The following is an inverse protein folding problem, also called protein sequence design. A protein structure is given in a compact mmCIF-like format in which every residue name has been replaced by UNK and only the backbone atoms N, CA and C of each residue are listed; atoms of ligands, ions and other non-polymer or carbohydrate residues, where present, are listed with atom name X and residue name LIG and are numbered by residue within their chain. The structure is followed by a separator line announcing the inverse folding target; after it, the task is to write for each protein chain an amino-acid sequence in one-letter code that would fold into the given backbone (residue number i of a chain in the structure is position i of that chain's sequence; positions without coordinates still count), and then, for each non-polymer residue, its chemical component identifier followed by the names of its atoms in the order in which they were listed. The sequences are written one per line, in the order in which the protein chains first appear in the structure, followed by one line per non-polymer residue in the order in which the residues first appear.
data_IF_729668681881
#
_entry.id   IF_729668681881
#
_cell.length_a   1.000
_cell.length_b   1.000
_cell.length_c   1.000
_cell.angle_alpha   90.00
_cell.angle_beta   90.00
_cell.angle_gamma   90.00
#
_symmetry.space_group_name_H-M   'P 1'
#
loop_
_entity.id
_entity.type
_entity.pdbx_description
1 polymer ?
#
# COMPACT_ATOMS: atom_id res chain seq x y z
N UNK A 1 -5.80 -10.50 -1.91
CA UNK A 1 -5.39 -9.51 -2.57
C UNK A 1 -5.15 -7.78 -2.95
N UNK A 2 -4.79 -7.59 -3.41
CA UNK A 2 -3.71 -6.32 -2.80
C UNK A 2 -4.98 -5.35 -3.28
N UNK A 3 -4.55 -4.03 -2.28
CA UNK A 3 -5.58 -2.83 -2.12
C UNK A 3 -5.90 -2.31 -3.83
N UNK A 4 -7.01 -1.85 -4.26
CA UNK A 4 -6.81 -1.37 -5.15
C UNK A 4 -6.35 -0.51 -5.47
N UNK A 5 -5.68 -0.02 -6.81
CA UNK A 5 -4.73 1.59 -6.71
C UNK A 5 -5.39 2.24 -7.23
N UNK A 6 -5.43 3.47 -6.50
CA UNK A 6 -5.85 4.92 -6.98
C UNK A 6 -5.48 5.89 -7.32
N UNK A 7 -4.01 5.57 -7.28
CA UNK A 7 -3.41 7.10 -8.08
C UNK A 7 -2.86 6.66 -9.64
N UNK A 8 -2.81 7.06 -10.39
CA UNK A 8 -2.26 6.47 -11.63
C UNK A 8 -1.65 7.84 -12.25
N UNK A 9 -1.95 9.14 -12.02
CA UNK A 9 -1.71 10.29 -12.80
C UNK A 9 -1.03 11.25 -11.56
N UNK A 10 -0.02 12.09 -12.08
CA UNK A 10 0.69 13.64 -11.36
C UNK A 10 -1.10 14.38 -10.70
N UNK A 11 -2.39 14.39 -11.27
CA UNK A 11 -3.55 14.81 -10.89
C UNK A 11 -4.08 14.03 -9.51
N UNK A 12 -3.85 12.71 -9.86
CA UNK A 12 -4.05 12.19 -8.56
C UNK A 12 -3.22 12.07 -7.37
N UNK A 13 -1.92 12.11 -7.49
CA UNK A 13 -1.25 12.86 -6.99
C UNK A 13 -1.12 13.98 -6.06
N UNK A 14 -1.73 14.59 -7.05
CA UNK A 14 -1.73 16.45 -6.04
C UNK A 14 -2.99 16.75 -5.28
N UNK A 15 -3.94 15.47 -5.72
CA UNK A 15 -5.33 15.34 -4.52
C UNK A 15 -5.13 14.21 -3.25
N UNK A 16 -4.27 13.45 -3.23
CA UNK A 16 -4.04 12.09 -2.41
C UNK A 16 -3.65 13.15 -1.10
N UNK A 17 -3.49 11.97 -0.12
CA UNK A 17 -3.08 12.96 1.17
C UNK A 17 -1.19 12.40 1.73
N UNK A 18 -0.51 11.76 0.44
CA UNK A 18 0.80 11.90 0.26
C UNK A 18 1.57 13.20 -0.03
N UNK A 19 2.86 13.08 0.88
CA UNK A 19 3.91 14.32 0.79
C UNK A 19 4.38 13.89 -0.11
N UNK A 20 4.86 15.38 -0.87
CA UNK A 20 6.08 14.57 -2.08
C UNK A 20 7.64 15.89 -2.04
N UNK A 21 8.23 15.14 -2.51
CA UNK A 21 9.47 15.32 -2.42
C UNK A 21 10.28 15.41 -3.93
N UNK A 22 10.89 16.22 -4.36
CA UNK A 22 12.03 16.09 -5.50
C UNK A 22 13.23 16.07 -4.91
N UNK A 23 14.03 15.59 -5.94
CA UNK A 23 15.79 15.65 -6.01
C UNK A 23 16.06 17.07 -6.22
N UNK A 24 17.58 16.87 -5.14
CA UNK A 24 18.26 18.38 -5.45
C UNK A 24 19.05 18.28 -6.06
N UNK A 25 17.92 18.37 -7.58
CA UNK A 25 19.14 18.80 -8.62
C UNK A 25 18.66 19.90 -9.68
N UNK A 26 19.42 20.38 -10.72
CA UNK A 26 19.40 21.80 -11.55
C UNK A 26 17.68 21.37 -12.38
N UNK A 27 18.12 20.42 -13.03
CA UNK A 27 17.00 19.68 -14.29
C UNK A 27 15.66 20.31 -13.38
N UNK A 28 15.29 19.09 -12.43
CA UNK A 28 14.38 19.83 -11.50
C UNK A 28 13.46 20.47 -10.91
N UNK A 29 14.57 21.48 -10.92
CA UNK A 29 14.30 22.61 -10.13
C UNK A 29 13.97 24.11 -11.28
N UNK A 30 14.71 23.34 -12.55
CA UNK A 30 14.24 24.44 -13.78
C UNK A 30 13.38 23.90 -14.33
N UNK A 31 13.01 22.48 -14.36
CA UNK A 31 12.10 22.06 -14.87
C UNK A 31 10.18 22.84 -14.12
N UNK A 32 10.01 23.37 -12.56
CA UNK A 32 8.90 23.89 -12.16
C UNK A 32 8.97 25.45 -12.14
N UNK A 33 10.23 25.74 -12.77
CA UNK A 33 10.12 27.28 -13.36
C UNK A 33 9.79 27.31 -14.99
N UNK A 34 10.04 26.49 -15.51
CA UNK A 34 10.00 26.65 -17.22
C UNK A 34 8.83 25.59 -17.69
N UNK A 35 8.27 24.68 -16.42
CA UNK A 35 6.77 23.68 -16.84
C UNK A 35 5.84 24.61 -17.48
N UNK A 36 4.69 24.34 -18.10
CA UNK A 36 3.61 24.88 -19.01
C UNK A 36 2.79 23.82 -18.92
N UNK A 37 2.94 22.22 -17.96
CA UNK A 37 2.22 21.43 -17.44
C UNK A 37 1.44 21.67 -16.09
N UNK A 38 -0.35 21.94 -16.42
CA UNK A 38 -1.10 22.34 -15.24
C UNK A 38 -1.08 21.34 -14.03
N UNK A 39 -0.75 20.60 -14.64
CA UNK A 39 -0.77 19.33 -13.55
C UNK A 39 0.70 19.36 -12.63
N UNK A 40 1.66 19.40 -13.48
CA UNK A 40 2.62 19.56 -12.55
C UNK A 40 2.66 21.06 -11.93
N UNK A 41 2.35 22.34 -12.50
CA UNK A 41 2.41 23.62 -11.82
C UNK A 41 1.14 23.12 -10.50
N UNK A 42 0.21 22.96 -10.07
CA UNK A 42 -0.79 22.49 -9.38
C UNK A 42 0.32 21.31 -8.05
N UNK A 43 0.92 20.98 -8.84
CA UNK A 43 1.68 19.54 -8.04
C UNK A 43 3.04 20.22 -7.26
N UNK A 44 2.81 21.15 -7.64
CA UNK A 44 4.24 21.96 -7.21
C UNK A 44 4.16 23.10 -6.25
N UNK A 45 2.74 23.81 -6.69
CA UNK A 45 2.38 25.07 -5.77
C UNK A 45 1.75 24.38 -4.49
N UNK A 46 1.09 23.03 -4.68
CA UNK A 46 0.06 22.58 -3.35
C UNK A 46 0.80 22.03 -2.17
N UNK A 47 2.11 20.82 -2.86
CA UNK A 47 3.06 20.16 -1.84
C UNK A 47 4.23 19.89 -1.62
N UNK A 48 4.65 21.44 -2.75
CA UNK A 48 6.02 21.21 -2.83
C UNK A 48 6.71 22.52 -2.44
N UNK A 49 5.86 23.33 -2.67
CA UNK A 49 6.38 25.13 -2.60
C UNK A 49 6.29 25.24 -1.07
N UNK A 50 5.88 24.86 -0.14
CA UNK A 50 5.63 25.39 0.88
C UNK A 50 4.90 24.32 1.81
N UNK A 51 4.73 23.81 2.65
CA UNK A 51 3.78 23.46 3.95
C UNK A 51 4.87 22.76 5.32
N UNK A 52 6.09 22.47 4.63
CA UNK A 52 6.97 21.99 6.23
C UNK A 52 8.11 22.88 5.94
N UNK A 53 9.03 22.78 7.06
CA UNK A 53 10.71 23.60 7.46
C UNK A 53 11.40 23.10 6.68
N UNK A 54 10.86 21.91 5.47
CA UNK A 54 11.73 21.55 4.51
C UNK A 54 11.72 22.28 3.07
N UNK A 55 13.22 22.37 2.05
CA UNK A 55 12.45 23.27 1.11
C UNK A 55 12.30 22.37 -0.32
N UNK A 56 11.23 21.10 0.61
CA UNK A 56 10.46 20.06 -0.87
C UNK A 56 11.43 19.40 -1.58
N UNK A 57 13.31 19.79 -1.53
CA UNK A 57 13.72 18.98 -2.45
C UNK A 57 14.98 18.18 -1.10
N UNK A 58 15.14 17.31 -1.71
CA UNK A 58 16.03 15.95 -0.69
C UNK A 58 16.93 15.29 -1.41
N UNK A 59 17.86 14.73 -1.35
CA UNK A 59 19.19 13.84 -1.45
C UNK A 59 18.17 12.30 -2.11
N UNK A 60 19.15 11.84 -2.77
CA UNK A 60 18.50 10.65 -3.56
C UNK A 60 17.70 9.25 -2.30
N UNK A 61 18.99 9.26 -1.05
CA UNK A 61 19.01 8.21 -0.37
C UNK A 61 18.08 8.78 0.99
N UNK A 62 17.75 10.13 1.25
CA UNK A 62 16.97 10.64 2.22
C UNK A 62 15.53 10.42 1.67
N UNK A 63 15.19 10.63 0.46
CA UNK A 63 13.95 10.90 -0.19
C UNK A 63 13.46 9.31 -0.25
N UNK A 64 14.20 8.30 -0.40
CA UNK A 64 13.98 6.96 -0.62
C UNK A 64 13.51 6.69 0.88
N UNK A 65 14.41 6.60 1.64
CA UNK A 65 14.14 6.51 2.86
C UNK A 65 12.77 7.07 3.78
N UNK A 66 12.22 7.90 3.33
CA UNK A 66 11.10 8.75 3.27
C UNK A 66 9.70 7.94 2.61
N UNK A 67 10.33 7.57 1.25
CA UNK A 67 9.27 6.58 0.69
C UNK A 67 8.91 4.91 1.32
N UNK A 68 10.64 4.68 1.81
CA UNK A 68 10.12 3.38 2.66
C UNK A 68 9.24 3.76 4.01
N UNK A 69 9.73 4.38 4.56
CA UNK A 69 8.49 5.07 5.99
C UNK A 69 7.03 5.34 5.60
N UNK A 70 6.95 4.91 4.10
CA UNK A 70 5.25 5.23 4.18
C UNK A 70 4.72 6.89 4.06
N UNK A 71 3.47 6.82 3.46
CA UNK A 71 2.97 8.41 2.92
C UNK A 71 3.65 10.00 2.45
N UNK A 72 4.89 9.07 1.63
CA UNK A 72 5.74 10.43 1.34
C UNK A 72 5.65 9.40 -0.63
N UNK A 73 5.95 10.42 -1.47
CA UNK A 73 6.08 9.96 -3.07
C UNK A 73 7.33 11.05 -3.35
N UNK A 74 8.62 10.39 -4.09
CA UNK A 74 9.54 10.91 -4.25
C UNK A 74 9.72 10.54 -5.53
N UNK A 75 10.10 12.21 -6.27
CA UNK A 75 10.52 12.20 -7.59
C UNK A 75 12.13 11.94 -7.44
N UNK A 76 12.77 11.26 -8.71
CA UNK A 76 14.26 11.21 -8.96
C UNK A 76 14.36 10.14 -10.03
N UNK A 77 15.64 10.37 -10.47
CA UNK A 77 16.28 9.36 -11.80
C UNK A 77 16.11 8.24 -11.21
N UNK A 78 15.62 7.61 -11.98
CA UNK A 78 15.30 6.45 -11.93
C UNK A 78 16.83 5.27 -11.77
N UNK A 79 17.81 5.89 -12.82
CA UNK A 79 19.36 5.48 -13.11
C UNK A 79 19.60 5.67 -10.95
N UNK A 80 19.12 6.30 -10.42
CA UNK A 80 20.40 6.55 -9.27
C UNK A 80 19.31 6.04 -7.95
N UNK A 81 18.15 6.02 -8.63
CA UNK A 81 16.79 5.48 -7.84
C UNK A 81 16.85 3.92 -7.61
N UNK A 82 16.71 3.02 -8.55
CA UNK A 82 16.49 1.77 -8.42
C UNK A 82 17.72 0.83 -7.99
N UNK A 83 18.78 1.05 -8.29
CA UNK A 83 20.16 0.72 -7.59
C UNK A 83 19.83 0.86 -5.91
N UNK A 84 19.48 1.87 -5.69
CA UNK A 84 19.42 2.01 -4.00
C UNK A 84 18.50 1.40 -3.47
N UNK A 85 17.28 1.38 -3.96
CA UNK A 85 16.29 0.37 -4.05
C UNK A 85 16.21 -1.26 -3.97
N UNK A 86 17.08 -1.61 -4.54
CA UNK A 86 17.76 -2.72 -4.61
C UNK A 86 18.70 -3.29 -3.38
N UNK A 87 19.33 -2.30 -2.99
CA UNK A 87 19.88 -2.09 -1.78
C UNK A 87 19.35 -2.13 -0.47
N UNK A 88 18.20 -1.54 -0.48
CA UNK A 88 17.61 -0.99 0.77
C UNK A 88 16.46 -1.78 1.20
N UNK A 89 15.56 -2.08 0.17
CA UNK A 89 14.09 -2.37 0.21
C UNK A 89 14.11 -4.10 -0.05
N UNK A 90 13.12 -4.69 0.92
CA UNK A 90 12.63 -5.88 1.10
C UNK A 90 11.92 -6.21 -0.65
N UNK A 91 11.55 -7.57 -0.48
CA UNK A 91 11.15 -8.44 -2.04
C UNK A 91 9.81 -7.62 -1.48
N UNK A 92 8.85 -7.48 -0.71
CA UNK A 92 7.88 -6.98 0.01
C UNK A 92 7.29 -5.70 -0.25
N UNK A 93 8.23 -4.69 0.15
CA UNK A 93 8.34 -3.32 -0.15
C UNK A 93 8.50 -3.03 -1.17
N UNK A 94 9.07 -3.76 -2.69
CA UNK A 94 9.57 -3.53 -4.03
C UNK A 94 7.95 -3.93 -4.85
N UNK A 95 7.46 -4.61 -4.25
CA UNK A 95 5.73 -5.35 -4.52
C UNK A 95 5.02 -4.02 -4.38
N UNK A 96 4.67 -2.92 -3.07
CA UNK A 96 3.97 -2.53 -2.92
C UNK A 96 4.51 -1.01 -3.69
N UNK A 97 5.43 -0.73 -3.66
CA UNK A 97 6.39 0.31 -4.36
C UNK A 97 5.58 0.67 -6.05
N UNK A 98 5.05 1.43 -6.53
CA UNK A 98 4.32 2.17 -7.48
C UNK A 98 4.96 3.21 -7.94
N UNK A 99 5.42 3.13 -9.34
CA UNK A 99 5.84 4.34 -10.21
C UNK A 99 5.11 5.70 -10.94
N UNK A 100 4.92 6.20 -11.20
CA UNK A 100 4.27 7.62 -11.77
C UNK A 100 5.42 8.62 -12.36
N UNK A 101 4.54 8.39 -13.71
CA UNK A 101 6.05 9.46 -14.84
C UNK A 101 5.28 10.90 -14.95
N UNK A 102 6.55 11.54 -14.03
CA UNK A 102 6.13 13.20 -13.78
C UNK A 102 6.65 13.93 -15.04
N UNK A 103 7.71 13.62 -16.19
CA UNK A 103 7.80 14.21 -16.95
C UNK A 103 7.29 13.32 -18.08
N UNK A 104 7.20 14.28 -19.25
CA UNK A 104 7.01 13.19 -20.64
C UNK A 104 7.89 12.83 -21.27
N UNK A 105 8.25 11.88 -21.83
CA UNK A 105 9.81 11.35 -22.53
C UNK A 105 10.14 12.26 -23.49
N UNK A 106 11.19 12.87 -23.06
CA UNK A 106 11.88 13.37 -24.26
C UNK A 106 13.05 12.76 -24.52
N UNK A 107 13.41 13.12 -25.82
CA UNK A 107 14.35 12.25 -26.83
C UNK A 107 15.62 13.08 -26.64
N UNK A 108 16.48 12.37 -26.24
CA UNK A 108 17.80 12.83 -26.27
C UNK A 108 18.70 12.83 -27.10
N UNK A 109 19.34 14.01 -27.49
CA UNK A 109 20.43 14.50 -28.73
C UNK A 109 21.54 14.45 -28.09
N UNK A 110 22.56 14.56 -29.19
CA UNK A 110 23.67 14.70 -29.34
C UNK A 110 24.00 16.49 -29.11
N UNK A 111 24.53 16.96 -28.21
CA UNK A 111 25.04 18.88 -28.10
C UNK A 111 25.81 19.11 -28.95
N UNK A 112 25.78 19.60 -29.25
CA UNK A 112 27.32 20.08 -30.63
C UNK A 112 27.56 21.73 -30.68
N UNK A 113 28.11 22.21 -30.79
CA UNK A 113 28.38 24.18 -31.46
C UNK A 113 27.68 24.22 -32.40
N UNK A 114 27.04 25.12 -32.18
CA UNK A 114 25.91 26.36 -33.50
C UNK A 114 26.80 26.15 -34.93
N UNK A 115 26.57 25.66 -36.04
CA UNK A 115 27.49 25.47 -37.12
C UNK A 115 28.52 24.89 -37.13
N UNK A 116 28.68 23.61 -36.58
CA UNK A 116 29.49 22.43 -36.20
C UNK A 116 29.72 22.10 -37.24
N UNK A 117 30.50 21.83 -38.21
CA UNK A 117 30.81 21.00 -39.45
C UNK A 117 30.43 19.30 -39.03
N UNK A 118 30.13 18.43 -38.04
CA UNK A 118 30.36 17.59 -37.34
C UNK A 118 28.98 17.27 -37.09
N UNK A 119 28.17 18.24 -37.44
CA UNK A 119 26.52 17.84 -37.09
C UNK A 119 25.99 16.67 -38.22
N UNK A 120 26.11 16.95 -39.39
CA UNK A 120 25.69 15.72 -40.29
C UNK A 120 26.25 14.33 -40.31
N UNK A 121 27.92 14.03 -39.85
CA UNK A 121 28.57 13.26 -39.56
C UNK A 121 28.08 12.28 -38.25
N UNK A 122 27.46 13.51 -37.11
CA UNK A 122 27.39 12.83 -35.81
C UNK A 122 26.05 12.14 -35.81
N UNK A 123 24.92 12.83 -36.50
CA UNK A 123 23.13 12.39 -36.70
C UNK A 123 23.62 11.32 -37.73
N UNK A 124 24.27 11.10 -38.63
CA UNK A 124 24.56 10.12 -39.02
C UNK A 124 25.14 9.01 -38.65
N UNK A 125 25.91 8.86 -37.31
CA UNK A 125 26.36 7.94 -36.44
C UNK A 125 25.33 7.42 -35.60
N UNK A 126 24.56 8.26 -34.87
CA UNK A 126 23.77 8.18 -34.23
C UNK A 126 22.45 7.30 -34.82
N UNK A 127 21.76 8.03 -35.69
CA UNK A 127 20.96 6.80 -36.29
C UNK A 127 21.30 5.41 -36.46
N UNK A 128 22.89 5.37 -37.08
CA UNK A 128 22.78 3.92 -37.47
C UNK A 128 23.13 3.18 -35.98
N UNK A 129 24.03 4.06 -35.26
CA UNK A 129 23.34 3.37 -33.91
C UNK A 129 22.32 2.94 -33.33
N UNK A 130 21.31 3.27 -33.48
CA UNK A 130 20.02 3.00 -33.02
C UNK A 130 19.24 2.16 -34.18
N UNK A 131 19.74 2.19 -35.70
CA UNK A 131 19.69 1.19 -36.58
C UNK A 131 19.58 0.23 -36.40
N UNK A 132 21.25 -0.45 -35.89
CA UNK A 132 21.71 -1.86 -35.55
C UNK A 132 21.54 -2.17 -34.31
N UNK A 133 20.69 -1.61 -33.67
CA UNK A 133 20.16 -2.13 -31.70
C UNK A 133 21.61 -1.74 -31.11
N UNK A 134 22.78 -1.28 -31.55
CA UNK A 134 23.63 -0.82 -30.58
C UNK A 134 23.22 0.08 -29.38
N UNK A 135 22.62 0.96 -29.89
CA UNK A 135 21.81 1.93 -28.59
C UNK A 135 21.10 1.02 -28.12
N UNK A 136 19.91 0.30 -28.13
CA UNK A 136 19.55 -0.68 -27.03
C UNK A 136 19.96 -1.47 -26.01
N UNK A 137 21.31 -2.36 -26.77
CA UNK A 137 21.92 -3.39 -26.12
C UNK A 137 22.61 -2.46 -25.23
N UNK A 138 23.64 -1.02 -25.29
CA UNK A 138 23.69 -0.48 -24.52
C UNK A 138 22.99 0.35 -23.59
N UNK A 139 21.91 0.64 -23.82
CA UNK A 139 20.85 0.79 -23.12
C UNK A 139 20.62 -0.26 -21.59
N UNK A 140 19.87 -1.29 -22.64
CA UNK A 140 20.24 -3.12 -21.17
C UNK A 140 21.27 -2.80 -20.58
N UNK A 141 22.77 -2.68 -20.44
CA UNK A 141 24.09 -3.02 -20.13
C UNK A 141 24.09 -1.87 -19.03
N UNK A 142 23.62 -0.51 -19.11
CA UNK A 142 24.38 0.39 -18.43
C UNK A 142 23.02 0.93 -17.86
N UNK A 143 22.14 0.77 -18.35
CA UNK A 143 20.84 1.36 -17.33
C UNK A 143 20.93 0.93 -16.20
N UNK A 144 20.17 1.09 -15.15
CA UNK A 144 20.10 0.19 -13.61
C UNK A 144 18.48 -0.82 -14.00
N UNK A 145 18.39 -1.10 -13.39
CA UNK A 145 17.37 -2.47 -13.94
C UNK A 145 16.45 -2.29 -13.05
N UNK A 146 14.92 -1.71 -14.04
CA UNK A 146 13.83 -2.03 -12.94
C UNK A 146 13.72 -2.98 -11.72
N UNK A 147 13.26 -2.44 -10.70
CA UNK A 147 13.40 -3.59 -9.47
C UNK A 147 12.46 -4.58 -9.84
N UNK A 148 11.92 -5.90 -10.31
CA UNK A 148 11.28 -6.54 -10.32
C UNK A 148 10.31 -7.49 -8.87
N UNK A 149 9.02 -7.11 -8.88
CA UNK A 149 8.78 -7.81 -7.36
C UNK A 149 8.56 -9.29 -7.75
N UNK A 150 8.80 -10.23 -7.07
CA UNK A 150 9.03 -11.34 -6.97
C UNK A 150 7.63 -12.45 -6.47
N UNK A 151 6.68 -12.21 -7.54
CA UNK A 151 5.23 -12.77 -6.35
C UNK A 151 5.25 -13.78 -5.64
N UNK A 152 6.53 -14.91 -6.00
CA UNK A 152 6.42 -16.27 -4.83
C UNK A 152 7.19 -15.50 -4.09
N UNK A 153 7.88 -14.65 -3.54
CA UNK A 153 8.62 -13.95 -2.22
C UNK A 153 7.62 -13.67 -1.76
N UNK A 154 6.86 -13.12 -2.23
CA UNK A 154 5.51 -11.87 -1.32
C UNK A 154 5.06 -12.82 -0.06
N UNK A 155 5.39 -12.67 0.96
CA UNK A 155 4.43 -13.42 2.15
C UNK A 155 2.92 -12.81 1.88
N UNK A 156 1.65 -13.74 1.66
CA UNK A 156 0.29 -13.39 1.64
C UNK A 156 0.30 -13.20 3.25
N UNK A 157 0.29 -11.95 3.63
CA UNK A 157 -0.57 -11.51 4.99
C UNK A 157 -1.81 -10.69 4.85
N UNK A 158 -3.09 -11.82 4.54
CA UNK A 158 -3.94 -11.68 4.75
C UNK A 158 -4.64 -11.03 6.12
N UNK A 159 -4.67 -9.97 5.79
CA UNK A 159 -5.32 -8.76 7.13
C UNK A 159 -6.48 -8.89 6.68
N UNK A 160 -7.34 -9.91 7.42
CA UNK A 160 -8.68 -10.40 7.40
C UNK A 160 -9.45 -8.94 8.44
N UNK A 161 -10.20 -7.94 7.90
CA UNK A 161 -11.08 -6.55 8.61
C UNK A 161 -11.74 -8.16 8.98
N UNK A 162 -12.17 -7.24 10.74
CA UNK A 162 -12.81 -8.43 11.69
C UNK A 162 -14.41 -8.22 11.04
N UNK A 163 -14.78 -7.13 10.42
CA UNK A 163 -15.90 -6.33 9.58
C UNK A 163 -16.17 -7.98 8.72
N UNK A 164 -15.24 -8.72 7.97
CA UNK A 164 -15.51 -9.67 6.72
C UNK A 164 -16.15 -11.05 7.61
N UNK A 165 -15.28 -11.12 8.81
CA UNK A 165 -15.34 -11.82 9.71
C UNK A 165 -16.54 -12.36 10.31
N UNK A 166 -17.15 -11.04 10.97
CA UNK A 166 -18.38 -11.06 11.53
C UNK A 166 -19.29 -12.00 11.50
N UNK A 167 -19.66 -12.44 10.84
CA UNK A 167 -21.07 -13.76 10.20
C UNK A 167 -20.68 -15.35 11.65
N UNK A 168 -19.22 -15.36 11.21
CA UNK A 168 -18.50 -16.39 12.50
C UNK A 168 -19.06 -16.64 14.11
N UNK A 169 -18.44 -15.48 14.72
CA UNK A 169 -18.37 -15.03 16.09
C UNK A 169 -20.58 -14.42 16.75
N UNK A 170 -20.51 -14.04 15.40
CA UNK A 170 -22.18 -13.67 15.74
C UNK A 170 -22.83 -14.69 16.28
N UNK A 171 -22.51 -16.01 14.80
CA UNK A 171 -23.23 -17.20 15.04
C UNK A 171 -23.21 -18.08 16.04
N UNK A 172 -21.94 -17.97 16.32
CA UNK A 172 -21.34 -18.79 17.32
C UNK A 172 -22.36 -18.06 19.21
N UNK A 173 -22.43 -17.03 19.10
CA UNK A 173 -22.79 -16.29 20.42
C UNK A 173 -24.02 -16.54 20.50
N UNK A 174 -24.74 -16.31 19.06
CA UNK A 174 -26.64 -16.71 19.18
C UNK A 174 -26.51 -18.75 19.70
N UNK A 175 -25.34 -19.07 19.13
CA UNK A 175 -25.72 -20.72 19.24
C UNK A 175 -25.79 -20.92 21.07
N UNK A 176 -24.15 -20.55 21.69
CA UNK A 176 -24.35 -20.37 23.65
C UNK A 176 -24.97 -19.98 23.93
N UNK A 177 -25.87 -18.87 23.41
CA UNK A 177 -27.31 -18.36 24.02
C UNK A 177 -28.48 -19.09 24.17
N UNK A 178 -28.54 -19.56 22.80
CA UNK A 178 -29.43 -20.88 22.96
C UNK A 178 -29.50 -21.77 23.96
N UNK A 179 -28.05 -22.28 23.84
CA UNK A 179 -27.72 -24.26 24.56
C UNK A 179 -27.76 -23.57 26.02
N UNK A 180 -27.83 -22.12 26.80
CA UNK A 180 -27.77 -21.55 27.70
C UNK A 180 -29.17 -21.60 28.12
N UNK A 181 -30.13 -21.02 27.61
CA UNK A 181 -31.76 -21.24 27.14
C UNK A 181 -31.95 -22.12 27.87
N UNK A 182 -32.05 -23.49 26.54
CA UNK A 182 -32.55 -24.93 27.45
C UNK A 182 -31.83 -25.66 28.41
N UNK A 183 -30.51 -25.42 28.74
CA UNK A 183 -29.89 -25.62 30.06
C UNK A 183 -31.14 -25.40 31.17
N UNK A 184 -31.14 -23.85 31.33
CA UNK A 184 -31.85 -23.38 32.03
C UNK A 184 -33.26 -23.85 32.14
N UNK A 185 -33.83 -23.95 31.10
CA UNK A 185 -35.65 -24.57 31.35
C UNK A 185 -35.30 -26.37 31.73
N UNK A 186 -34.64 -27.05 31.41
CA UNK A 186 -34.37 -28.08 31.81
C UNK A 186 -34.29 -27.72 32.85
N UNK A 187 -33.35 -27.35 33.31
CA UNK A 187 -32.68 -27.31 35.54
C UNK A 187 -34.08 -27.00 36.18
N UNK A 188 -35.38 -25.77 35.74
CA UNK A 188 -36.30 -25.20 35.89
C UNK A 188 -37.24 -26.76 36.12
N UNK A 189 -37.40 -27.09 35.08
CA UNK A 189 -38.30 -28.30 34.82
C UNK A 189 -37.98 -29.22 36.30
N UNK A 190 -36.47 -29.84 36.04
CA UNK A 190 -36.25 -30.97 37.14
C UNK A 190 -36.44 -30.59 38.25
N UNK A 191 -36.13 -29.18 38.53
CA UNK A 191 -36.35 -28.16 39.90
C UNK A 191 -37.36 -28.73 40.50
N UNK A 192 -38.55 -28.07 39.92
CA UNK A 192 -39.83 -27.91 39.92
C UNK A 192 -40.76 -29.51 40.38
N UNK A 193 -40.02 -30.65 38.99
CA UNK A 193 -40.17 -32.00 39.52
C UNK A 193 -39.96 -32.54 40.70
N UNK A 194 -38.55 -32.21 41.30
CA UNK A 194 -38.00 -32.72 42.40
C UNK A 194 -38.78 -32.03 43.74
N UNK A 195 -39.44 -30.47 43.75
CA UNK A 195 -40.25 -30.01 44.79
C UNK A 195 -41.43 -30.73 44.72
N UNK A 196 -42.22 -31.30 43.37
CA UNK A 196 -42.82 -31.74 43.60
C UNK A 196 -42.76 -33.06 44.33
N UNK A 197 -41.79 -34.42 43.93
CA UNK A 197 -41.48 -35.28 44.95
C UNK A 197 -41.36 -34.80 45.93
N UNK A 198 -40.62 -34.17 46.06
CA UNK A 198 -40.46 -33.76 48.13
C UNK A 198 -41.49 -33.53 48.82
N UNK A 199 -42.39 -32.66 47.88
CA UNK A 199 -44.18 -32.62 48.45
C UNK A 199 -44.58 -33.75 48.82
N UNK A 200 -45.02 -34.48 47.55
CA UNK A 200 -45.84 -35.59 48.10
C UNK A 200 -45.50 -36.58 48.78
N UNK A 201 -44.08 -36.96 49.09
CA UNK A 201 -43.59 -37.46 50.02
C UNK A 201 -43.87 -37.38 51.30
N UNK A 202 -43.75 -35.75 51.81
CA UNK A 202 -43.75 -35.36 52.52
C UNK A 202 -45.61 -35.69 53.20
N UNK A 203 -46.36 -35.15 52.50
CA UNK A 203 -47.57 -35.54 52.34
C UNK A 203 -48.10 -37.02 52.70
N UNK A 204 -47.69 -37.80 52.18
CA UNK A 204 -46.94 -39.47 52.42
C UNK A 204 -46.63 -39.51 53.81
N UNK A 205 -46.01 -38.83 54.29
CA UNK A 205 -45.81 -38.68 55.95
C UNK A 205 -46.87 -38.10 56.66
N UNK A 206 -47.10 -37.48 56.02
CA UNK A 206 -48.38 -37.12 57.02
C UNK A 206 -49.68 -37.84 57.25
N UNK A 207 -50.25 -38.63 56.60
CA UNK A 207 -51.25 -39.12 56.73
C UNK A 207 -51.14 -40.67 56.91
N UNK A 208 -50.08 -41.01 57.63
CA UNK A 208 -49.61 -42.23 58.38
C UNK A 208 -49.47 -42.43 60.12
N UNK A 209 -50.02 -40.88 60.47
CA UNK A 209 -50.32 -40.65 62.10
C UNK A 209 -51.82 -40.62 61.81
N UNK A 210 -52.64 -41.78 62.26
CA UNK A 210 -54.45 -41.37 62.45
C UNK A 210 -53.44 -41.47 64.55
N UNK A 211 -54.48 -40.58 64.87
CA UNK A 211 -54.94 -40.66 66.05
C UNK A 211 -54.20 -41.93 66.99
N UNK A 212 -53.10 -41.36 67.83
CA UNK A 212 -53.44 -42.51 69.15
C UNK A 212 -53.56 -41.70 70.59
N UNK A 213 -54.74 -41.71 71.31
CA UNK A 213 -55.28 -41.89 72.79
C UNK A 213 -55.89 -39.79 72.58
#
# INVERSE_FOLDING_TARGET
MDPPRTIFTLKDLAESQLRIGIEDILIDRNYFVQTTDPDAITLYEKKIKGQSNSSGFYSPSEGIALVRNGGFAFHVETSTAYPIIEEIFTNQEICELDEIQMYRTQPMHTNLQKNSPFREMMNFCMLKLVENGNMDRLRKHWDARRPNCIESAKKQEIHVSLSEFCCSPIALTLGVCFSLIFLLVECSINYKERLKKVWTFKNHSKSQYPFME
#
